data_IF_331170260984
#
_entry.id   IF_331170260984
#
_cell.length_a   1.000
_cell.length_b   1.000
_cell.length_c   1.000
_cell.angle_alpha   90.00
_cell.angle_beta   90.00
_cell.angle_gamma   90.00
#
_symmetry.space_group_name_H-M   'P 1'
#
loop_
_entity.id
_entity.type
_entity.pdbx_description
1 polymer ?
#
# COMPACT_ATOMS: atom_id res chain seq x y z
N UNK A 1 -34.45 -0.92 -11.88
CA UNK A 1 -34.09 0.31 -11.81
C UNK A 1 -32.35 0.20 -12.36
N UNK A 2 -31.99 0.75 -13.30
CA UNK A 2 -30.86 0.98 -13.64
C UNK A 2 -29.65 1.68 -12.89
N UNK A 3 -29.24 0.81 -11.77
CA UNK A 3 -27.91 0.83 -11.54
C UNK A 3 -27.02 1.73 -11.86
N UNK A 4 -26.60 3.10 -11.78
CA UNK A 4 -25.70 4.04 -12.54
C UNK A 4 -24.36 3.46 -12.45
N UNK A 5 -24.28 2.85 -13.86
CA UNK A 5 -22.88 2.43 -13.74
C UNK A 5 -22.13 3.85 -14.08
N UNK A 6 -21.48 3.80 -12.90
CA UNK A 6 -20.28 5.07 -12.54
C UNK A 6 -19.28 4.67 -13.31
N UNK A 7 -18.57 5.38 -14.48
CA UNK A 7 -17.59 4.95 -14.78
C UNK A 7 -16.33 4.31 -13.84
N UNK A 8 -16.50 2.69 -14.09
CA UNK A 8 -15.35 1.81 -13.80
C UNK A 8 -14.10 2.33 -14.22
N UNK A 9 -13.59 3.00 -13.53
CA UNK A 9 -12.20 3.61 -14.52
C UNK A 9 -10.71 2.31 -13.97
N UNK A 10 -11.40 1.58 -14.88
CA UNK A 10 -10.43 0.09 -14.73
C UNK A 10 -9.01 0.07 -14.03
N UNK A 11 -8.63 0.96 -13.78
CA UNK A 11 -7.02 1.37 -13.64
C UNK A 11 -7.02 2.40 -12.02
N UNK A 12 -7.75 2.79 -11.89
CA UNK A 12 -7.79 3.44 -10.74
C UNK A 12 -8.37 3.10 -9.34
N UNK A 13 -8.72 1.70 -9.33
CA UNK A 13 -8.50 0.45 -8.31
C UNK A 13 -7.02 0.70 -7.68
N UNK A 14 -6.20 0.28 -8.93
CA UNK A 14 -4.79 0.20 -8.75
C UNK A 14 -3.87 1.38 -8.14
N UNK A 15 -4.51 2.47 -8.33
CA UNK A 15 -4.37 3.68 -8.20
C UNK A 15 -4.54 3.83 -6.49
N UNK A 16 -5.49 3.90 -6.11
CA UNK A 16 -5.84 3.46 -4.89
C UNK A 16 -5.20 2.51 -3.60
N UNK A 17 -4.99 1.52 -4.22
CA UNK A 17 -4.01 0.41 -3.84
C UNK A 17 -2.82 0.80 -3.68
N UNK A 18 -1.55 1.60 -4.85
CA UNK A 18 -0.76 1.81 -4.29
C UNK A 18 -0.52 2.81 -3.56
N UNK A 19 -1.28 3.89 -3.41
CA UNK A 19 -1.25 4.85 -2.64
C UNK A 19 -1.80 4.52 -1.00
N UNK A 20 -2.78 3.73 -0.95
CA UNK A 20 -3.03 3.26 0.47
C UNK A 20 -1.84 2.67 0.99
N UNK A 21 -1.20 1.84 0.32
CA UNK A 21 0.02 0.95 0.93
C UNK A 21 1.19 2.22 0.99
N UNK A 22 1.64 3.29 -0.04
CA UNK A 22 2.43 4.61 0.35
C UNK A 22 2.37 4.64 1.33
N UNK A 23 0.66 5.29 1.72
CA UNK A 23 0.82 6.20 2.68
C UNK A 23 0.71 4.81 4.14
N UNK A 24 0.04 3.90 4.07
CA UNK A 24 0.71 3.18 5.12
C UNK A 24 1.98 2.42 5.79
N UNK A 25 2.97 2.33 4.41
CA UNK A 25 4.57 2.62 4.38
C UNK A 25 4.86 3.83 5.19
N UNK A 26 4.25 4.84 4.99
CA UNK A 26 5.71 5.60 5.45
C UNK A 26 4.96 6.37 6.77
N UNK A 27 3.74 5.46 7.54
CA UNK A 27 3.31 5.87 8.90
C UNK A 27 4.12 4.82 9.74
N UNK A 28 4.02 3.27 8.75
CA UNK A 28 4.81 2.22 9.56
C UNK A 28 6.09 1.90 9.80
N UNK A 29 7.36 2.71 8.80
CA UNK A 29 8.69 2.89 9.12
C UNK A 29 9.19 3.29 10.13
N UNK A 30 8.56 4.78 10.35
CA UNK A 30 8.71 5.60 11.46
C UNK A 30 8.56 4.51 12.78
N UNK A 31 7.37 3.88 12.94
CA UNK A 31 6.47 4.00 14.02
C UNK A 31 7.53 2.21 14.80
N UNK A 32 7.79 1.81 13.93
CA UNK A 32 8.54 0.41 13.67
C UNK A 32 10.15 0.64 13.36
N UNK A 33 10.57 1.69 13.85
CA UNK A 33 11.73 1.98 13.62
C UNK A 33 13.04 0.96 14.30
N UNK A 34 12.43 0.11 15.22
CA UNK A 34 13.31 -1.15 16.04
C UNK A 34 13.44 -2.12 15.30
N UNK A 35 12.28 -2.66 14.21
CA UNK A 35 12.18 -3.69 13.83
C UNK A 35 13.26 -3.59 12.44
N UNK A 36 13.81 -4.60 12.22
CA UNK A 36 14.55 -4.31 10.80
C UNK A 36 13.68 -4.41 9.56
N UNK A 37 13.70 -3.57 8.76
CA UNK A 37 12.87 -3.05 7.29
C UNK A 37 12.46 -4.11 6.79
N UNK A 38 13.14 -5.42 6.92
CA UNK A 38 12.49 -6.13 6.12
C UNK A 38 11.61 -7.16 6.57
N UNK A 39 11.20 -6.99 7.73
CA UNK A 39 10.10 -7.65 8.43
C UNK A 39 8.72 -6.82 8.39
N UNK A 40 9.23 -5.46 8.50
CA UNK A 40 7.87 -4.11 7.77
C UNK A 40 7.32 -4.56 6.37
N UNK A 41 8.57 -4.47 5.58
CA UNK A 41 8.10 -5.02 4.75
C UNK A 41 7.45 -6.39 4.02
N UNK A 42 7.92 -7.47 4.56
CA UNK A 42 7.05 -8.83 4.74
C UNK A 42 5.84 -8.91 5.18
N UNK A 43 5.25 -7.99 6.20
CA UNK A 43 4.28 -7.57 7.17
C UNK A 43 3.17 -7.05 5.98
N UNK A 44 3.83 -5.57 5.59
CA UNK A 44 3.28 -5.26 4.35
C UNK A 44 2.47 -5.46 2.85
N UNK A 45 3.37 -6.55 2.93
CA UNK A 45 3.41 -7.36 1.80
C UNK A 45 2.23 -8.57 1.79
N UNK A 46 2.34 -9.23 3.27
CA UNK A 46 1.81 -10.26 3.89
C UNK A 46 0.52 -9.95 3.68
N UNK A 47 -0.06 -8.57 4.59
CA UNK A 47 -1.22 -7.88 4.70
C UNK A 47 -2.21 -7.63 3.18
N UNK A 48 -1.37 -7.29 2.21
CA UNK A 48 -1.73 -7.33 0.88
C UNK A 48 -2.13 -8.25 0.65
N UNK A 49 -1.34 -9.36 0.45
CA UNK A 49 -1.57 -10.60 -0.41
C UNK A 49 -3.00 -11.36 0.43
N UNK A 50 -3.06 -11.03 1.92
CA UNK A 50 -3.94 -11.60 2.53
C UNK A 50 -5.19 -10.65 2.02
N UNK A 51 -5.25 -9.59 2.00
CA UNK A 51 -6.73 -8.87 1.93
C UNK A 51 -7.02 -9.37 0.34
N UNK A 52 -6.17 -9.62 -0.58
CA UNK A 52 -6.69 -10.19 -2.00
C UNK A 52 -6.99 -11.35 -1.80
N UNK A 53 -6.91 -12.47 -1.19
CA UNK A 53 -7.01 -13.69 -0.81
C UNK A 53 -8.52 -13.48 -0.46
N UNK A 54 -8.79 -12.39 0.50
CA UNK A 54 -10.02 -12.50 1.00
C UNK A 54 -11.57 -11.46 0.40
N UNK A 55 -10.71 -10.55 -0.65
CA UNK A 55 -11.61 -10.17 -1.56
C UNK A 55 -12.01 -11.03 -2.56
N UNK A 56 -11.00 -11.95 -3.10
CA UNK A 56 -11.55 -13.31 -4.15
C UNK A 56 -12.34 -13.94 -2.93
N UNK A 57 -12.28 -14.27 -2.35
CA UNK A 57 -12.73 -15.95 -1.46
C UNK A 57 -13.92 -15.16 -0.97
N UNK A 58 -14.05 -13.54 -0.73
CA UNK A 58 -15.65 -13.32 -0.02
C UNK A 58 -16.83 -12.57 -1.64
N UNK A 59 -15.76 -12.40 -2.46
CA UNK A 59 -16.49 -12.06 -3.88
C UNK A 59 -17.50 -11.30 -3.87
N UNK A 60 -17.39 -10.06 -2.99
CA UNK A 60 -18.40 -9.31 -2.78
C UNK A 60 -18.16 -7.49 -3.24
N UNK A 61 -18.35 -7.98 -4.87
CA UNK A 61 -18.82 -6.71 -5.14
C UNK A 61 -16.96 -6.58 -5.84
N UNK A 62 -15.82 -6.98 -5.78
CA UNK A 62 -14.33 -7.53 -6.48
C UNK A 62 -14.00 -8.55 -6.75
N UNK A 63 -12.52 -9.03 -7.56
CA UNK A 63 -12.54 -10.42 -7.63
C UNK A 63 -11.03 -10.06 -7.35
N UNK A 64 -10.87 -11.15 -6.75
CA UNK A 64 -8.52 -10.85 -6.45
C UNK A 64 -8.15 -11.06 -8.16
N UNK A 65 -7.20 -9.78 -7.86
CA UNK A 65 -6.43 -8.99 -8.79
C UNK A 65 -4.46 -9.47 -8.13
N UNK A 66 -4.17 -9.88 -8.83
CA UNK A 66 -2.45 -10.19 -8.51
C UNK A 66 -2.29 -8.69 -9.51
N UNK A 67 -2.45 -7.83 -10.01
CA UNK A 67 -1.88 -6.73 -10.39
C UNK A 67 -1.97 -5.55 -9.42
N UNK A 68 -3.24 -5.95 -8.17
CA UNK A 68 -3.40 -4.91 -7.07
C UNK A 68 -2.25 -5.18 -6.09
N UNK A 69 -1.89 -6.76 -5.98
CA UNK A 69 -0.35 -7.01 -5.31
C UNK A 69 0.51 -6.24 -5.46
N UNK A 70 0.86 -6.07 -6.83
CA UNK A 70 1.85 -5.66 -7.53
C UNK A 70 2.02 -4.06 -7.19
N UNK A 71 0.66 -3.22 -7.07
CA UNK A 71 0.34 -1.77 -6.71
C UNK A 71 0.63 -1.32 -5.49
N UNK A 72 0.06 -2.56 -4.57
CA UNK A 72 0.41 -2.96 -3.22
C UNK A 72 2.22 -2.37 -2.63
N UNK A 73 2.56 -3.32 -3.69
CA UNK A 73 4.29 -3.46 -3.31
C UNK A 73 4.73 -2.06 -3.66
N UNK A 74 4.68 -1.80 -4.64
CA UNK A 74 5.52 -0.40 -5.31
C UNK A 74 4.58 0.95 -4.12
N UNK A 75 3.69 0.95 -3.85
CA UNK A 75 3.26 1.42 -2.55
C UNK A 75 4.43 1.40 -1.33
N UNK A 76 3.96 0.51 -1.02
CA UNK A 76 5.27 -0.04 0.03
C UNK A 76 6.84 0.73 0.04
N UNK A 77 6.74 0.51 -1.58
CA UNK A 77 8.50 1.02 -1.83
C UNK A 77 8.17 2.34 -2.06
N UNK A 78 7.34 3.30 -2.63
CA UNK A 78 7.47 4.81 -2.62
C UNK A 78 7.21 5.13 -1.70
N UNK A 79 6.48 4.54 -0.32
CA UNK A 79 6.35 4.83 0.96
C UNK A 79 7.72 5.12 1.74
N UNK A 80 8.14 4.09 1.76
CA UNK A 80 9.73 4.10 2.38
C UNK A 80 10.55 5.02 1.80
N UNK A 81 10.83 5.36 0.85
CA UNK A 81 11.54 6.18 0.35
C UNK A 81 11.38 7.23 0.45
N UNK A 82 9.86 7.86 0.95
CA UNK A 82 9.47 9.24 1.07
C UNK A 82 9.14 9.27 2.46
N UNK A 83 9.45 8.60 3.49
CA UNK A 83 10.10 8.20 4.56
C UNK A 83 11.71 8.81 4.87
N UNK A 84 12.41 7.79 4.12
CA UNK A 84 13.79 8.19 4.63
C UNK A 84 14.33 9.63 3.55
N UNK A 85 13.32 10.43 2.41
CA UNK A 85 13.93 11.72 2.30
C UNK A 85 13.11 12.93 3.08
N UNK A 86 12.12 12.27 4.00
CA UNK A 86 11.47 13.20 5.25
C UNK A 86 13.08 13.18 5.98
N UNK A 87 13.09 11.50 7.15
CA UNK A 87 13.85 11.46 7.48
C UNK A 87 15.56 12.38 7.27
N UNK A 88 15.95 12.44 6.26
CA UNK A 88 17.10 12.91 5.98
C UNK A 88 16.92 14.42 5.58
N UNK A 89 15.91 15.28 5.50
CA UNK A 89 15.56 16.29 5.41
C UNK A 89 15.66 16.94 6.90
N UNK A 90 14.49 16.12 7.56
CA UNK A 90 14.66 16.41 9.08
C UNK A 90 15.87 16.51 9.68
N UNK A 91 16.70 15.77 9.50
CA UNK A 91 18.30 15.67 10.68
C UNK A 91 19.17 16.63 10.12
N UNK A 92 18.80 17.22 8.78
CA UNK A 92 19.70 18.65 8.63
C UNK A 92 19.23 19.83 9.27
N UNK A 93 17.79 19.92 9.57
CA UNK A 93 17.53 21.05 10.55
C UNK A 93 17.72 21.38 11.89
N UNK A 94 18.58 19.79 12.75
CA UNK A 94 18.36 19.49 13.81
C UNK A 94 20.12 19.84 14.31
N UNK A 95 20.56 20.08 13.18
CA UNK A 95 22.18 20.27 13.42
C UNK A 95 22.79 22.29 13.55
#
# INVERSE_FOLDING_TARGET
TPSRAAPTFSGGDKIIHFLAYACLATFWFPALRRMHKIWIFAGLFSLGAVIEILQGAFAVGRTADFYDLIANSFGVISGFFFWVVISAVATRFRG
#
